data_IF_272757690333
#
_entry.id   IF_272757690333
#
_cell.length_a   1.000
_cell.length_b   1.000
_cell.length_c   1.000
_cell.angle_alpha   90.00
_cell.angle_beta   90.00
_cell.angle_gamma   90.00
#
_symmetry.space_group_name_H-M   'P 1'
#
loop_
_entity.id
_entity.type
_entity.pdbx_description
1 polymer ?
#
# COMPACT_ATOMS: atom_id res chain seq x y z
N UNK A 1 -22.63 54.38 1.61
CA UNK A 1 -22.34 53.13 1.85
C UNK A 1 -21.20 52.18 0.65
N UNK A 2 -20.13 51.37 1.39
CA UNK A 2 -19.60 50.40 0.72
C UNK A 2 -19.83 48.74 0.98
N UNK A 3 -19.72 47.86 0.31
CA UNK A 3 -19.46 46.54 0.14
C UNK A 3 -18.12 45.78 0.00
N UNK A 4 -17.56 45.24 1.03
CA UNK A 4 -16.20 44.74 -0.35
C UNK A 4 -16.41 43.02 0.63
N UNK A 5 -15.45 42.63 0.48
CA UNK A 5 -14.80 41.17 1.52
C UNK A 5 -13.31 41.84 2.18
N UNK A 6 -13.18 40.81 2.89
CA UNK A 6 -11.90 41.09 3.54
C UNK A 6 -10.32 40.95 2.72
N UNK A 7 -9.59 41.68 3.75
CA UNK A 7 -8.51 42.09 2.38
C UNK A 7 -8.32 42.28 1.24
N UNK A 8 -9.22 43.16 0.83
CA UNK A 8 -9.82 43.70 -0.83
C UNK A 8 -9.61 45.36 -0.04
N UNK A 9 -8.48 46.11 -0.59
CA UNK A 9 -8.36 47.03 -0.48
C UNK A 9 -9.52 47.92 -1.33
N UNK A 10 -10.17 48.68 -0.50
CA UNK A 10 -11.09 50.03 -0.88
C UNK A 10 -10.62 51.21 -1.27
N UNK A 11 -11.45 52.17 -1.86
CA UNK A 11 -10.83 53.15 -2.25
C UNK A 11 -12.25 54.52 -1.50
N UNK A 12 -11.72 55.35 -0.61
CA UNK A 12 -12.75 56.82 0.02
C UNK A 12 -12.59 57.74 -0.10
N UNK A 13 -13.56 58.68 -0.80
CA UNK A 13 -12.99 59.71 -1.39
C UNK A 13 -13.83 61.00 -1.06
N UNK A 14 -13.54 62.02 -0.36
CA UNK A 14 -14.18 62.94 0.65
C UNK A 14 -13.92 64.39 0.58
N UNK A 15 -14.66 65.61 0.44
CA UNK A 15 -14.68 66.68 -0.05
C UNK A 15 -15.35 67.42 1.34
N UNK A 16 -15.22 68.53 1.40
CA UNK A 16 -15.69 69.42 2.22
C UNK A 16 -15.97 70.91 1.42
N UNK A 17 -16.87 72.11 1.57
CA UNK A 17 -17.26 73.06 1.47
C UNK A 17 -17.34 73.73 2.43
N UNK A 18 -16.61 75.26 2.51
CA UNK A 18 -17.38 76.07 3.42
C UNK A 18 -17.71 77.91 2.44
N UNK A 19 -18.14 78.51 3.45
CA UNK A 19 -18.49 79.68 2.49
C UNK A 19 -17.22 80.91 2.42
N UNK A 20 -16.28 80.88 3.22
CA UNK A 20 -14.87 81.30 3.07
C UNK A 20 -14.47 80.81 2.03
N UNK A 21 -14.33 80.91 0.81
CA UNK A 21 -13.78 80.69 -0.06
C UNK A 21 -12.26 80.27 -0.61
N UNK A 22 -11.13 81.34 0.43
CA UNK A 22 -9.92 81.00 1.08
C UNK A 22 -9.98 80.19 1.89
N UNK A 23 -10.49 79.08 2.45
CA UNK A 23 -10.17 78.09 3.34
C UNK A 23 -9.87 76.90 3.06
N UNK A 24 -8.26 76.19 3.74
CA UNK A 24 -7.99 75.37 3.57
C UNK A 24 -8.67 74.39 4.75
N UNK A 25 -9.26 73.16 4.22
CA UNK A 25 -9.40 71.94 4.64
C UNK A 25 -8.74 70.69 5.13
N UNK A 26 -8.48 70.26 5.73
CA UNK A 26 -7.89 69.06 6.30
C UNK A 26 -8.86 67.87 6.70
N UNK A 27 -8.84 66.73 6.22
CA UNK A 27 -9.83 65.81 5.37
C UNK A 27 -9.34 64.41 6.14
N UNK A 28 -9.57 64.72 7.65
CA UNK A 28 -9.18 62.86 8.22
C UNK A 28 -9.97 62.21 8.13
N UNK A 29 -9.87 61.03 8.23
CA UNK A 29 -10.62 59.50 8.08
C UNK A 29 -10.11 59.03 9.53
N UNK A 30 -11.20 58.26 10.01
CA UNK A 30 -11.43 57.17 10.63
C UNK A 30 -12.10 56.30 10.17
N UNK A 31 -11.19 55.01 10.38
CA UNK A 31 -11.68 53.59 9.28
C UNK A 31 -12.95 52.93 10.04
N UNK A 32 -13.34 53.30 11.54
CA UNK A 32 -13.98 52.28 12.01
C UNK A 32 -12.84 51.30 12.80
N UNK A 33 -12.26 50.58 12.90
CA UNK A 33 -11.34 49.26 12.68
C UNK A 33 -10.23 49.51 14.25
N UNK A 34 -10.34 50.97 14.44
CA UNK A 34 -8.95 51.11 15.42
C UNK A 34 -7.53 51.29 14.36
N UNK A 35 -7.65 51.03 13.11
CA UNK A 35 -6.13 51.81 12.44
C UNK A 35 -5.99 53.35 13.12
N UNK A 36 -5.29 53.74 12.72
CA UNK A 36 -4.22 55.19 12.55
C UNK A 36 -5.41 55.87 11.19
N UNK A 37 -5.88 56.99 12.00
CA UNK A 37 -6.07 57.44 10.94
C UNK A 37 -5.47 58.68 9.87
N UNK A 38 -6.17 58.79 8.92
CA UNK A 38 -5.37 58.76 7.09
C UNK A 38 -5.90 60.42 7.24
N UNK A 39 -4.97 61.13 6.51
CA UNK A 39 -5.44 62.76 6.17
C UNK A 39 -5.15 62.24 4.65
N UNK A 40 -6.50 63.23 3.60
CA UNK A 40 -6.23 62.99 2.53
C UNK A 40 -7.61 63.17 1.78
N UNK A 41 -7.61 63.85 0.45
CA UNK A 41 -9.32 63.79 -0.20
C UNK A 41 -9.34 62.57 -1.09
N UNK A 42 -8.53 61.06 -1.57
CA UNK A 42 -8.92 60.08 -1.65
C UNK A 42 -7.91 59.26 -0.78
N UNK A 43 -8.09 58.61 -0.03
CA UNK A 43 -7.38 57.55 0.99
C UNK A 43 -7.64 55.53 0.00
N UNK A 44 -6.54 54.89 0.92
CA UNK A 44 -6.98 53.27 0.86
C UNK A 44 -6.84 52.87 1.92
N UNK A 45 -8.24 51.80 1.96
CA UNK A 45 -7.97 51.39 3.25
C UNK A 45 -7.95 49.84 3.29
N UNK A 46 -7.74 48.69 3.84
CA UNK A 46 -7.90 47.10 3.97
C UNK A 46 -8.23 46.60 4.90
N UNK A 47 -9.12 46.56 5.16
CA UNK A 47 -9.86 46.05 6.26
C UNK A 47 -9.33 44.66 6.82
N UNK A 48 -8.86 43.75 8.04
CA UNK A 48 -8.05 42.17 7.96
C UNK A 48 -9.09 41.67 7.99
N UNK A 49 -10.10 41.51 8.43
CA UNK A 49 -11.50 40.79 9.00
C UNK A 49 -12.44 41.62 8.61
N UNK A 50 -13.82 40.25 8.53
CA UNK A 50 -15.04 40.63 7.83
C UNK A 50 -16.00 41.60 9.31
N UNK A 51 -17.05 41.88 8.85
CA UNK A 51 -17.69 42.76 9.66
C UNK A 51 -18.07 43.81 9.59
N UNK A 52 -18.89 45.17 10.48
CA UNK A 52 -19.41 46.34 9.68
C UNK A 52 -18.53 47.04 10.54
N UNK A 53 -18.31 48.68 9.44
CA UNK A 53 -16.95 49.42 9.76
C UNK A 53 -17.98 50.98 9.37
N UNK A 54 -18.10 51.13 11.01
CA UNK A 54 -18.60 52.59 10.53
C UNK A 54 -17.08 53.79 10.13
N UNK A 55 -17.20 54.30 8.67
CA UNK A 55 -15.99 55.60 8.67
C UNK A 55 -16.60 56.49 8.76
N UNK A 56 -15.67 57.43 9.61
CA UNK A 56 -15.83 58.61 9.70
C UNK A 56 -15.19 59.55 9.31
N UNK A 57 -15.39 60.51 8.21
CA UNK A 57 -14.56 61.75 7.84
C UNK A 57 -14.77 62.95 8.58
N UNK A 58 -14.00 63.73 9.12
CA UNK A 58 -13.80 64.84 9.83
C UNK A 58 -13.12 65.76 8.85
N UNK A 59 -13.72 67.13 8.56
CA UNK A 59 -13.26 68.26 7.68
C UNK A 59 -12.97 69.11 8.65
N UNK A 60 -11.59 69.91 9.09
CA UNK A 60 -11.39 70.60 9.62
C UNK A 60 -11.11 72.03 9.19
N UNK A 61 -11.53 72.99 9.48
CA UNK A 61 -10.76 74.41 8.31
C UNK A 61 -9.62 75.08 9.11
N UNK A 62 -9.44 75.97 8.73
CA UNK A 62 -8.00 76.63 9.39
C UNK A 62 -8.53 77.31 10.53
N UNK A 63 -9.78 78.19 10.97
CA UNK A 63 -10.29 78.58 11.88
C UNK A 63 -10.12 77.56 12.80
N UNK A 64 -10.48 76.40 12.97
CA UNK A 64 -11.12 75.85 13.87
C UNK A 64 -12.50 74.53 13.82
N UNK A 65 -13.11 75.31 12.87
CA UNK A 65 -14.59 74.59 12.80
C UNK A 65 -14.73 73.43 12.07
N UNK A 66 -14.98 72.81 12.28
CA UNK A 66 -15.34 71.10 12.12
C UNK A 66 -16.64 70.22 11.86
N UNK A 67 -16.65 69.52 10.74
CA UNK A 67 -17.72 69.37 9.95
C UNK A 67 -17.46 67.39 10.20
N UNK A 68 -18.45 66.66 10.64
CA UNK A 68 -18.31 64.94 10.05
C UNK A 68 -19.10 65.00 9.60
N UNK A 69 -19.07 63.66 8.61
CA UNK A 69 -19.81 62.37 7.74
C UNK A 69 -19.70 61.01 7.76
N UNK A 70 -20.52 60.28 8.25
CA UNK A 70 -19.86 58.68 7.88
C UNK A 70 -20.59 58.07 7.36
N UNK A 71 -20.26 56.84 6.70
CA UNK A 71 -20.72 56.36 6.00
C UNK A 71 -20.17 54.62 6.79
N UNK A 72 -21.31 53.35 6.25
CA UNK A 72 -20.96 52.21 6.63
C UNK A 72 -20.37 51.19 5.49
N UNK A 73 -19.00 51.13 5.77
CA UNK A 73 -18.72 50.20 5.20
C UNK A 73 -19.02 48.52 5.49
N UNK A 74 -19.79 47.58 4.66
CA UNK A 74 -19.96 45.85 5.25
C UNK A 74 -18.78 45.44 4.47
N UNK A 75 -18.10 44.34 5.29
CA UNK A 75 -16.84 43.55 4.77
C UNK A 75 -17.41 41.91 4.61
N UNK A 76 -17.81 41.33 4.28
CA UNK A 76 -18.24 40.20 3.62
C UNK A 76 -16.63 39.12 4.13
N UNK A 77 -17.11 37.84 4.72
CA UNK A 77 -16.45 37.04 4.84
C UNK A 77 -15.98 36.37 3.20
N UNK A 78 -14.73 35.18 3.51
CA UNK A 78 -14.36 34.84 2.35
C UNK A 78 -14.12 33.54 2.72
N UNK A 79 -14.10 32.58 2.12
CA UNK A 79 -14.03 31.12 2.28
C UNK A 79 -12.57 30.58 2.29
N UNK A 80 -11.64 29.89 3.12
CA UNK A 80 -10.70 29.42 3.52
C UNK A 80 -10.75 28.72 2.05
N UNK A 81 -9.02 28.96 1.13
CA UNK A 81 -8.90 27.77 0.25
C UNK A 81 -7.74 26.64 0.88
N UNK A 82 -7.76 25.27 0.20
CA UNK A 82 -6.82 24.36 0.69
C UNK A 82 -5.75 24.60 -0.67
N UNK A 83 -4.57 24.98 -0.14
CA UNK A 83 -3.47 25.25 -0.77
C UNK A 83 -2.71 23.92 -1.40
N UNK A 84 -2.53 22.64 -0.74
CA UNK A 84 -2.24 21.62 -1.25
C UNK A 84 -2.96 20.15 0.01
N UNK A 85 -3.21 19.42 -0.69
CA UNK A 85 -3.76 17.87 -0.14
C UNK A 85 -3.27 16.91 -0.38
N UNK A 86 -2.58 15.94 0.02
CA UNK A 86 -1.56 14.27 -0.33
C UNK A 86 -1.53 13.60 0.70
N UNK A 87 -1.46 12.66 0.53
CA UNK A 87 -1.08 11.54 1.65
C UNK A 87 -0.62 10.05 0.48
N UNK A 88 -0.99 9.25 1.26
CA UNK A 88 -0.62 7.67 0.90
C UNK A 88 -1.91 7.42 -0.06
N UNK A 89 -1.45 6.76 -0.99
CA UNK A 89 -2.34 6.22 -2.48
C UNK A 89 -2.28 4.88 -1.83
N UNK A 90 -1.57 4.34 -1.31
CA UNK A 90 -1.78 2.83 -1.67
C UNK A 90 -0.92 2.74 -0.22
N UNK A 91 -1.76 1.54 0.46
CA UNK A 91 -1.16 1.57 1.98
C UNK A 91 -2.36 -0.26 2.11
N UNK A 92 -1.01 -1.51 3.57
CA UNK A 92 -1.38 -2.51 3.17
C UNK A 92 -2.72 -2.50 4.61
N UNK A 93 -4.07 -2.84 4.87
CA UNK A 93 -4.76 -2.90 5.65
C UNK A 93 -4.58 -2.77 7.45
N UNK A 94 -4.32 -2.23 8.24
CA UNK A 94 -4.08 -2.38 9.17
C UNK A 94 -2.69 -1.67 9.46
N UNK A 95 -1.82 -1.27 8.50
CA UNK A 95 -0.98 -0.46 8.55
C UNK A 95 -1.11 1.02 8.54
N UNK A 96 -0.74 1.63 8.74
CA UNK A 96 -0.72 3.98 9.35
C UNK A 96 -0.90 4.36 7.88
N UNK A 97 -1.76 4.76 7.34
CA UNK A 97 -1.70 5.97 6.24
C UNK A 97 -1.28 7.24 6.72
N UNK A 98 -0.67 8.39 5.85
CA UNK A 98 -0.22 9.73 6.40
C UNK A 98 -0.80 10.59 5.57
N UNK A 99 -1.18 11.52 6.15
CA UNK A 99 -2.24 12.58 5.37
C UNK A 99 -1.73 13.47 5.84
N UNK A 100 -1.46 15.02 5.01
CA UNK A 100 -1.01 16.27 4.74
C UNK A 100 -1.94 17.29 3.82
N UNK A 101 -1.95 18.67 4.55
CA UNK A 101 -2.41 19.72 4.05
C UNK A 101 -1.97 20.52 4.50
N UNK A 102 -2.06 21.53 3.21
CA UNK A 102 -2.27 23.46 3.88
C UNK A 102 -3.42 23.91 3.31
N UNK A 103 -3.65 24.85 3.93
CA UNK A 103 -5.13 26.22 3.43
C UNK A 103 -4.57 26.99 3.87
N UNK A 104 -5.04 28.10 3.18
CA UNK A 104 -5.04 29.78 3.56
C UNK A 104 -6.17 30.66 3.80
N UNK A 105 -6.72 31.48 4.75
CA UNK A 105 -7.68 32.44 4.40
C UNK A 105 -6.77 33.90 4.33
N UNK A 106 -7.70 34.96 3.53
CA UNK A 106 -7.58 36.38 3.38
C UNK A 106 -7.06 36.69 4.18
N UNK A 107 -8.20 36.56 5.80
CA UNK A 107 -8.00 37.19 7.02
C UNK A 107 -6.83 36.87 7.51
N UNK A 108 -6.21 35.46 7.29
CA UNK A 108 -4.97 35.02 7.67
C UNK A 108 -4.97 34.91 9.11
N UNK A 109 -4.46 35.35 10.39
CA UNK A 109 -4.47 35.44 11.69
C UNK A 109 -5.28 35.73 12.40
N UNK A 110 -6.56 36.48 11.60
CA UNK A 110 -7.85 36.97 12.22
C UNK A 110 -8.55 35.80 11.98
N UNK A 111 -8.59 34.84 10.57
CA UNK A 111 -9.22 33.87 10.74
C UNK A 111 -8.77 32.22 10.95
N UNK A 112 -8.80 31.59 12.51
CA UNK A 112 -7.88 30.72 12.50
C UNK A 112 -8.49 29.14 11.83
N UNK A 113 -8.03 28.51 11.17
CA UNK A 113 -8.34 27.55 10.60
C UNK A 113 -8.66 25.99 10.97
N UNK A 114 -9.96 25.92 11.13
CA UNK A 114 -10.28 24.18 11.64
C UNK A 114 -10.19 23.50 10.94
N UNK A 115 -9.40 21.93 10.83
CA UNK A 115 -9.60 20.66 9.86
C UNK A 115 -10.14 19.75 10.40
N UNK A 116 -11.05 19.40 9.97
CA UNK A 116 -12.04 18.37 9.43
C UNK A 116 -11.64 17.02 9.00
N UNK A 117 -11.00 16.21 9.31
CA UNK A 117 -10.29 14.97 8.36
C UNK A 117 -11.55 13.43 8.18
N UNK A 118 -12.27 13.05 7.42
CA UNK A 118 -13.07 12.25 7.19
C UNK A 118 -11.86 10.92 6.11
N UNK A 119 -12.07 9.70 6.81
CA UNK A 119 -11.14 8.89 6.14
C UNK A 119 -11.84 7.98 5.17
N UNK A 120 -13.44 7.98 4.96
CA UNK A 120 -14.30 7.53 3.91
C UNK A 120 -14.21 5.99 4.48
N UNK A 121 -13.74 5.06 5.62
CA UNK A 121 -13.89 4.07 6.06
C UNK A 121 -15.32 3.58 7.02
N UNK A 122 -16.10 4.86 7.17
CA UNK A 122 -16.71 4.46 8.52
C UNK A 122 -15.99 5.11 9.53
N UNK A 123 -15.12 5.59 9.99
CA UNK A 123 -14.37 5.91 11.19
C UNK A 123 -14.93 7.16 11.64
N UNK A 124 -14.93 6.99 12.83
CA UNK A 124 -15.04 9.30 13.10
C UNK A 124 -14.18 10.07 12.80
N UNK A 125 -14.87 11.59 12.28
CA UNK A 125 -13.82 12.10 11.56
C UNK A 125 -12.78 12.45 12.82
N UNK A 126 -11.40 13.45 12.55
CA UNK A 126 -10.34 13.80 13.54
C UNK A 126 -10.63 15.52 12.92
N UNK A 127 -10.86 15.92 13.83
CA UNK A 127 -11.24 17.71 13.76
C UNK A 127 -10.16 18.34 14.74
N UNK A 128 -9.15 19.45 14.39
CA UNK A 128 -8.50 20.24 15.07
C UNK A 128 -7.65 21.97 14.85
N UNK A 129 -7.74 22.58 15.58
CA UNK A 129 -7.59 23.63 14.46
C UNK A 129 -5.56 23.43 14.08
N UNK A 130 -5.56 24.14 12.79
CA UNK A 130 -3.99 23.97 12.69
C UNK A 130 -3.86 22.64 12.48
N UNK A 131 -4.40 21.77 12.68
CA UNK A 131 -4.15 20.09 11.93
C UNK A 131 -4.02 19.50 11.02
N UNK A 132 -2.68 20.20 10.39
CA UNK A 132 -2.21 20.37 8.95
C UNK A 132 -1.63 18.92 8.49
N UNK A 133 -2.17 17.78 9.32
CA UNK A 133 -1.14 16.49 9.53
C UNK A 133 -1.83 15.68 10.37
N UNK A 134 -2.09 14.13 10.06
CA UNK A 134 -2.71 13.27 10.51
C UNK A 134 -2.54 11.80 10.25
N UNK A 135 -2.76 10.93 10.68
CA UNK A 135 -2.14 9.69 10.13
C UNK A 135 -4.01 8.60 10.46
N UNK A 136 -3.82 7.71 10.01
CA UNK A 136 -5.01 6.91 10.29
C UNK A 136 -4.60 5.21 9.80
N UNK A 137 -5.39 4.36 10.17
CA UNK A 137 -5.39 2.83 10.47
C UNK A 137 -6.64 2.16 9.20
N UNK A 138 -6.76 1.73 8.03
CA UNK A 138 -7.68 1.11 7.43
C UNK A 138 -8.03 -0.22 7.77
N UNK A 139 -9.27 -0.90 8.64
CA UNK A 139 -9.06 -1.97 8.89
C UNK A 139 -10.14 -2.79 6.99
N UNK A 140 -11.09 -2.10 6.59
CA UNK A 140 -11.88 -2.03 5.31
C UNK A 140 -10.62 -2.36 4.10
N UNK A 141 -10.77 -2.85 3.06
CA UNK A 141 -10.03 -3.03 2.08
C UNK A 141 -10.77 -2.59 0.70
N UNK A 142 -10.05 -1.67 -0.12
CA UNK A 142 -10.62 -1.47 -1.42
C UNK A 142 -10.43 0.15 -1.05
N UNK A 143 -10.55 0.97 -2.25
CA UNK A 143 -10.43 2.40 -2.20
C UNK A 143 -11.53 3.51 -1.48
N UNK A 144 -10.67 4.26 -0.65
CA UNK A 144 -11.36 5.06 0.23
C UNK A 144 -11.35 6.16 -0.21
N UNK A 145 -12.15 7.03 0.31
CA UNK A 145 -12.19 8.75 -0.42
C UNK A 145 -11.76 9.48 1.01
N UNK A 146 -10.86 9.38 1.03
CA UNK A 146 -10.58 10.91 2.35
C UNK A 146 -11.22 11.91 1.86
N UNK A 147 -11.95 12.57 2.71
CA UNK A 147 -12.17 14.24 2.91
C UNK A 147 -11.62 15.01 3.60
N UNK A 148 -10.93 16.10 3.46
CA UNK A 148 -10.73 17.54 3.93
C UNK A 148 -11.59 18.24 3.74
N UNK A 149 -12.06 18.47 4.86
CA UNK A 149 -12.55 20.09 5.13
C UNK A 149 -12.26 21.22 5.84
N UNK A 150 -12.02 22.11 5.50
CA UNK A 150 -11.19 23.63 6.28
C UNK A 150 -12.58 24.98 6.41
N UNK A 151 -12.53 25.16 7.76
CA UNK A 151 -13.08 26.14 7.75
C UNK A 151 -13.07 27.14 8.81
N UNK A 152 -13.19 28.26 8.52
CA UNK A 152 -12.62 29.40 8.91
C UNK A 152 -13.51 29.55 10.09
N UNK A 153 -13.51 30.78 11.10
CA UNK A 153 -14.26 30.55 12.88
C UNK A 153 -15.70 31.48 12.54
N UNK A 154 -15.53 32.13 10.99
CA UNK A 154 -17.17 33.00 10.68
C UNK A 154 -17.91 32.07 9.65
N UNK A 155 -17.30 31.10 9.45
CA UNK A 155 -18.90 29.97 8.78
C UNK A 155 -18.24 29.65 7.87
N UNK A 156 -17.10 30.22 7.01
CA UNK A 156 -16.91 30.15 5.67
C UNK A 156 -16.08 28.46 5.47
N UNK A 157 -16.06 27.58 4.32
CA UNK A 157 -16.10 26.24 4.44
C UNK A 157 -15.66 25.94 2.96
N UNK A 158 -14.23 25.27 3.11
CA UNK A 158 -14.28 24.66 1.69
C UNK A 158 -13.90 23.36 1.93
N UNK A 159 -13.38 21.97 0.94
CA UNK A 159 -13.51 21.16 1.16
C UNK A 159 -12.61 20.11 -0.44
N UNK A 160 -12.05 19.35 0.08
CA UNK A 160 -11.45 18.66 -0.93
C UNK A 160 -11.30 17.51 -0.55
N UNK A 161 -10.66 16.30 -1.92
CA UNK A 161 -10.69 14.97 -1.84
C UNK A 161 -9.68 14.13 -1.78
N UNK A 162 -9.15 13.10 -1.45
CA UNK A 162 -8.13 12.01 -1.55
C UNK A 162 -8.00 10.85 -1.50
N UNK A 163 -7.13 10.28 -2.88
CA UNK A 163 -7.89 8.90 -2.42
C UNK A 163 -6.40 7.44 -2.74
N UNK A 164 -7.19 6.61 -1.69
CA UNK A 164 -6.43 5.66 -0.93
C UNK A 164 -6.90 4.36 -1.74
N UNK A 165 -6.08 3.45 -2.42
CA UNK A 165 -6.57 2.11 -2.64
C UNK A 165 -5.76 1.20 -1.02
N UNK A 166 -6.52 0.67 -0.33
CA UNK A 166 -6.22 -0.67 1.10
C UNK A 166 -6.33 -1.67 0.31
N UNK A 167 -5.43 -2.67 0.33
CA UNK A 167 -4.91 -3.60 -0.58
C UNK A 167 -5.31 -4.76 0.75
N UNK A 168 -4.94 -5.46 0.47
CA UNK A 168 -4.77 -6.97 1.26
C UNK A 168 -3.57 -7.35 1.08
N UNK A 169 -3.53 -8.54 2.30
CA UNK A 169 -2.32 -9.22 2.01
C UNK A 169 -1.85 -10.20 1.20
N UNK A 170 -0.35 -10.56 0.58
CA UNK A 170 -0.64 -11.21 -0.49
C UNK A 170 0.30 -11.94 -0.49
N UNK A 171 0.91 -13.68 -0.56
CA UNK A 171 1.75 -14.41 -0.89
C UNK A 171 2.00 -14.22 -2.21
N UNK A 172 3.63 -14.32 -1.70
CA UNK A 172 4.43 -13.39 -3.33
C UNK A 172 5.01 -14.77 -3.30
N UNK A 173 5.63 -15.78 -2.53
CA UNK A 173 6.46 -16.66 -3.02
C UNK A 173 6.12 -18.13 -1.63
N UNK A 174 6.01 -19.19 -2.23
CA UNK A 174 6.60 -20.20 -1.14
C UNK A 174 7.87 -21.39 -1.61
N UNK A 175 8.48 -21.89 -0.71
CA UNK A 175 9.68 -22.25 -1.12
C UNK A 175 9.82 -23.74 0.02
N UNK A 176 10.30 -24.46 -1.06
CA UNK A 176 10.63 -25.54 -0.14
C UNK A 176 12.04 -25.61 0.90
N UNK A 177 12.51 -26.20 1.82
CA UNK A 177 13.56 -26.07 2.43
C UNK A 177 13.88 -27.33 2.95
N UNK A 178 15.15 -27.60 2.70
CA UNK A 178 15.56 -29.11 3.69
C UNK A 178 16.20 -28.36 4.99
N UNK A 179 15.39 -28.71 6.44
CA UNK A 179 15.69 -28.32 7.99
C UNK A 179 16.28 -29.33 8.16
N UNK A 180 17.58 -28.88 9.66
CA UNK A 180 18.31 -30.00 9.65
C UNK A 180 19.57 -30.23 8.55
N UNK A 181 19.89 -29.70 7.98
CA UNK A 181 20.77 -29.88 7.44
C UNK A 181 21.91 -29.24 7.05
N UNK A 182 23.65 -29.61 6.47
CA UNK A 182 24.46 -28.70 6.65
C UNK A 182 24.19 -27.51 5.96
N UNK A 183 23.07 -27.03 5.15
CA UNK A 183 22.85 -25.90 4.52
C UNK A 183 22.46 -25.19 5.79
N UNK A 184 21.56 -25.45 6.76
CA UNK A 184 20.83 -24.22 7.59
C UNK A 184 21.83 -24.43 8.60
N UNK A 185 23.10 -24.95 8.87
CA UNK A 185 24.03 -25.59 9.51
C UNK A 185 23.91 -26.11 11.12
N UNK A 186 22.85 -27.47 10.50
CA UNK A 186 22.36 -28.47 11.11
C UNK A 186 21.67 -28.53 12.48
N UNK A 187 20.76 -27.11 12.29
CA UNK A 187 19.90 -26.27 13.06
C UNK A 187 18.81 -27.05 13.54
N UNK A 188 17.92 -27.44 13.96
CA UNK A 188 16.60 -27.90 14.34
C UNK A 188 15.47 -26.22 14.51
N UNK A 189 16.27 -25.29 15.11
CA UNK A 189 15.46 -24.12 15.26
C UNK A 189 15.73 -23.21 14.05
N UNK A 190 14.00 -22.59 14.16
CA UNK A 190 14.26 -21.72 12.93
C UNK A 190 14.58 -20.28 12.50
N UNK A 191 15.29 -20.13 12.05
CA UNK A 191 16.79 -18.93 12.19
C UNK A 191 16.59 -18.60 10.50
N UNK A 192 17.16 -17.09 10.45
CA UNK A 192 17.35 -16.32 9.30
C UNK A 192 18.39 -17.43 8.36
N UNK A 193 19.26 -18.50 9.11
CA UNK A 193 20.23 -19.41 7.96
C UNK A 193 19.66 -19.87 7.64
N UNK A 194 18.46 -20.86 7.64
CA UNK A 194 17.62 -21.51 7.44
C UNK A 194 17.28 -21.16 5.51
N UNK A 195 17.00 -19.70 4.98
CA UNK A 195 17.02 -19.66 3.54
C UNK A 195 18.15 -19.99 3.30
N UNK A 196 19.40 -20.07 3.56
CA UNK A 196 20.51 -20.68 2.47
C UNK A 196 19.93 -22.44 2.37
N UNK A 197 19.17 -23.26 2.77
CA UNK A 197 18.52 -24.64 3.01
C UNK A 197 17.73 -24.52 1.84
N UNK A 198 16.88 -23.50 0.96
CA UNK A 198 15.83 -23.38 0.33
C UNK A 198 16.40 -24.22 -0.77
N UNK A 199 15.48 -25.22 -1.65
CA UNK A 199 15.67 -25.70 -3.01
C UNK A 199 15.24 -24.74 -3.79
N UNK A 200 15.94 -23.84 -4.51
CA UNK A 200 15.21 -23.12 -5.48
C UNK A 200 15.13 -23.92 -6.84
N UNK A 201 15.62 -25.61 -7.13
CA UNK A 201 15.27 -26.23 -7.78
C UNK A 201 14.53 -26.79 -8.33
N UNK A 202 13.28 -26.09 -6.78
CA UNK A 202 11.64 -26.81 -6.37
C UNK A 202 11.12 -25.61 -6.37
N UNK A 203 9.71 -26.00 -7.48
CA UNK A 203 8.69 -25.04 -7.06
C UNK A 203 7.38 -25.04 -6.75
N UNK A 204 6.39 -24.58 -6.30
CA UNK A 204 5.53 -25.19 -5.52
C UNK A 204 4.36 -25.50 -6.97
N UNK A 205 3.60 -26.74 -7.15
CA UNK A 205 3.04 -26.91 -7.83
C UNK A 205 1.36 -26.02 -7.76
N UNK A 206 0.93 -25.33 -8.51
CA UNK A 206 -0.55 -25.06 -7.91
C UNK A 206 -1.59 -25.40 -8.81
N UNK A 207 -3.02 -25.22 -7.98
CA UNK A 207 -4.12 -25.77 -8.59
C UNK A 207 -4.64 -25.58 -10.17
N UNK A 208 -4.53 -26.69 -10.89
CA UNK A 208 -4.86 -26.94 -12.42
C UNK A 208 -3.49 -27.50 -13.28
N UNK A 209 -2.29 -26.77 -12.12
CA UNK A 209 -1.23 -27.20 -12.80
C UNK A 209 -0.80 -28.83 -12.83
N UNK A 210 0.22 -29.44 -14.11
CA UNK A 210 0.76 -30.73 -13.75
C UNK A 210 1.65 -30.95 -13.34
N UNK A 211 1.88 -32.06 -12.23
CA UNK A 211 3.05 -32.18 -11.59
C UNK A 211 4.01 -32.74 -12.52
N UNK A 212 5.77 -32.01 -12.32
CA UNK A 212 6.79 -32.74 -12.65
C UNK A 212 7.80 -32.78 -11.76
N UNK A 213 9.43 -32.98 -11.87
CA UNK A 213 10.12 -33.18 -11.05
C UNK A 213 10.54 -31.94 -10.14
N UNK A 214 10.11 -30.60 -10.84
CA UNK A 214 10.18 -29.50 -10.22
C UNK A 214 9.45 -29.09 -9.05
N UNK A 215 8.56 -29.98 -8.91
CA UNK A 215 7.73 -30.12 -7.50
C UNK A 215 8.00 -30.91 -6.34
N UNK A 216 8.51 -31.86 -6.41
CA UNK A 216 8.75 -33.20 -5.21
C UNK A 216 10.25 -33.33 -5.30
N UNK A 217 10.20 -33.40 -3.82
CA UNK A 217 11.95 -33.19 -3.30
C UNK A 217 12.10 -35.04 -3.50
N UNK A 218 13.37 -34.92 -3.32
CA UNK A 218 14.13 -36.45 -3.63
C UNK A 218 14.52 -37.09 -2.11
N UNK A 219 14.86 -36.09 -1.28
CA UNK A 219 15.34 -35.97 0.03
C UNK A 219 14.66 -36.86 1.19
N UNK A 220 15.61 -37.72 1.47
CA UNK A 220 15.11 -39.09 2.24
C UNK A 220 14.48 -38.70 3.86
N UNK A 221 15.30 -37.00 4.38
CA UNK A 221 14.13 -36.14 5.76
C UNK A 221 12.82 -36.46 5.46
N UNK A 222 12.26 -36.20 3.69
CA UNK A 222 10.97 -35.97 3.44
C UNK A 222 10.54 -34.61 3.17
N UNK A 223 9.63 -34.35 3.35
CA UNK A 223 9.10 -32.99 3.27
C UNK A 223 9.16 -32.42 5.19
N UNK A 224 10.44 -31.47 5.28
CA UNK A 224 10.51 -31.01 7.01
C UNK A 224 10.63 -30.00 7.16
N UNK A 225 10.83 -28.87 5.68
CA UNK A 225 10.50 -27.68 6.32
C UNK A 225 9.81 -26.99 4.55
N UNK A 226 8.83 -26.15 4.78
CA UNK A 226 8.11 -25.17 3.59
C UNK A 226 8.37 -23.79 4.24
N UNK A 227 8.19 -22.43 3.45
CA UNK A 227 8.19 -21.62 3.64
C UNK A 227 7.26 -20.64 2.77
N UNK A 228 6.46 -19.80 3.26
CA UNK A 228 5.49 -19.08 2.82
C UNK A 228 5.94 -17.86 2.89
N UNK A 229 6.14 -16.72 2.00
CA UNK A 229 6.58 -15.48 2.14
C UNK A 229 4.94 -14.42 1.81
N UNK A 230 4.50 -13.58 2.28
CA UNK A 230 3.29 -12.87 2.79
C UNK A 230 3.67 -11.44 2.85
N UNK A 231 3.50 -10.75 1.72
CA UNK A 231 3.89 -9.15 1.54
C UNK A 231 2.46 -8.42 2.68
N UNK A 232 2.40 -7.43 3.32
CA UNK A 232 1.55 -6.68 3.99
C UNK A 232 0.57 -7.16 5.21
N UNK A 233 1.45 -8.42 5.77
CA UNK A 233 1.26 -8.46 7.32
C UNK A 233 0.44 -7.74 8.46
N UNK A 234 0.24 -6.96 8.50
CA UNK A 234 0.07 -5.91 9.67
C UNK A 234 0.17 -6.29 11.08
N UNK A 235 -0.34 -7.82 11.73
CA UNK A 235 0.18 -8.04 12.91
C UNK A 235 0.45 -10.17 12.62
N UNK A 236 1.56 -10.39 11.87
CA UNK A 236 1.56 -11.44 11.56
C UNK A 236 2.09 -12.61 13.15
N UNK A 237 2.09 -11.96 14.20
CA UNK A 237 2.59 -12.63 15.70
C UNK A 237 1.21 -13.15 15.97
N UNK A 238 -0.21 -12.99 15.61
CA UNK A 238 -1.29 -13.57 15.78
C UNK A 238 -1.54 -15.04 14.98
N UNK A 239 -0.75 -15.03 13.63
CA UNK A 239 -0.87 -16.60 13.49
C UNK A 239 -0.36 -17.54 13.87
N UNK A 240 -0.86 -18.69 13.42
CA UNK A 240 -1.19 -19.67 14.17
C UNK A 240 -0.98 -20.73 13.02
N UNK A 241 -1.18 -21.98 14.02
CA UNK A 241 -1.28 -23.24 12.36
C UNK A 241 -2.54 -24.06 12.55
N UNK A 242 -2.96 -23.25 13.24
CA UNK A 242 -4.95 -22.98 12.73
C UNK A 242 -5.51 -22.11 11.94
N UNK A 243 -4.42 -21.06 11.32
CA UNK A 243 -4.46 -20.69 9.71
C UNK A 243 -4.32 -21.43 8.79
N UNK A 244 -3.37 -22.56 9.06
CA UNK A 244 -3.56 -23.66 8.37
C UNK A 244 -4.21 -24.89 7.97
N UNK A 245 -4.30 -25.03 6.55
CA UNK A 245 -4.71 -26.69 6.21
C UNK A 245 -3.86 -27.53 5.87
N UNK A 246 -3.53 -28.60 6.44
CA UNK A 246 -2.27 -29.22 5.79
C UNK A 246 -2.87 -30.90 5.70
N UNK A 247 -2.86 -31.38 4.23
CA UNK A 247 -2.94 -32.83 4.11
C UNK A 247 -1.95 -33.58 3.65
N UNK A 248 -2.26 -34.89 3.19
CA UNK A 248 -1.60 -35.51 2.31
C UNK A 248 -2.21 -36.66 1.82
N UNK A 249 -2.05 -37.06 0.78
CA UNK A 249 -2.10 -37.84 -0.14
C UNK A 249 -1.03 -37.84 -1.24
N UNK A 250 -1.70 -39.01 -2.29
CA UNK A 250 -1.25 -39.50 -3.51
C UNK A 250 -2.00 -39.37 -4.92
N UNK A 251 -3.13 -38.69 -5.38
CA UNK A 251 -3.88 -38.81 -6.06
C UNK A 251 -4.98 -37.66 -6.47
N UNK A 252 -5.23 -36.94 -7.65
CA UNK A 252 -6.02 -36.34 -7.99
C UNK A 252 -7.77 -35.48 -7.15
N UNK A 253 -7.58 -36.57 -5.99
CA UNK A 253 -8.88 -36.53 -5.37
C UNK A 253 -8.26 -35.61 -3.64
N UNK A 254 -7.68 -34.49 -3.60
CA UNK A 254 -7.10 -33.53 -2.56
C UNK A 254 -7.66 -33.47 -1.58
N UNK A 255 -9.25 -33.41 -2.06
CA UNK A 255 -10.18 -33.18 -0.97
C UNK A 255 -10.51 -34.32 -0.36
N UNK A 256 -10.29 -35.55 -0.46
CA UNK A 256 -10.32 -36.76 0.49
C UNK A 256 -8.69 -37.09 1.09
N UNK A 257 -7.72 -36.15 0.97
CA UNK A 257 -6.18 -36.69 1.42
C UNK A 257 -6.44 -36.14 2.93
N UNK A 258 -5.59 -37.07 3.66
CA UNK A 258 -5.86 -37.57 5.09
C UNK A 258 -4.92 -36.03 5.46
N UNK A 259 -5.43 -35.58 7.36
CA UNK A 259 -4.14 -34.43 7.81
C UNK A 259 -2.96 -34.86 7.49
N UNK A 260 -2.61 -33.93 7.66
CA UNK A 260 -0.53 -33.98 7.82
C UNK A 260 -0.61 -34.12 9.51
N UNK A 261 0.77 -34.62 9.13
CA UNK A 261 1.17 -34.70 10.54
C UNK A 261 1.47 -33.91 11.48
N UNK A 262 1.66 -33.46 12.64
CA UNK A 262 1.53 -31.91 13.33
C UNK A 262 2.95 -31.37 12.87
N UNK A 263 2.53 -29.97 12.56
CA UNK A 263 3.30 -29.44 11.87
C UNK A 263 3.41 -28.29 13.36
N UNK A 264 5.10 -27.61 13.39
CA UNK A 264 5.08 -26.29 13.72
C UNK A 264 5.04 -25.13 13.11
N UNK A 265 4.45 -23.92 12.98
CA UNK A 265 4.54 -22.68 12.55
C UNK A 265 5.39 -21.40 13.04
N UNK A 266 6.36 -21.15 12.82
CA UNK A 266 7.44 -19.94 13.06
C UNK A 266 7.09 -18.67 11.91
N UNK A 267 7.45 -17.98 12.79
CA UNK A 267 7.34 -16.09 11.91
C UNK A 267 8.89 -15.72 12.10
N UNK A 268 9.41 -15.56 10.66
CA UNK A 268 10.28 -14.59 10.56
C UNK A 268 10.15 -13.24 9.74
N UNK A 269 10.15 -12.35 10.95
CA UNK A 269 9.15 -11.19 10.36
C UNK A 269 10.34 -10.05 9.69
N UNK A 270 9.68 -9.31 8.22
CA UNK A 270 10.55 -9.24 7.38
C UNK A 270 12.02 -9.54 7.14
N UNK A 271 11.46 -11.09 6.82
CA UNK A 271 12.70 -11.87 6.59
C UNK A 271 13.06 -12.37 5.09
N UNK A 272 11.66 -12.46 4.45
CA UNK A 272 11.21 -12.82 3.33
C UNK A 272 11.50 -11.99 2.18
N UNK A 273 12.07 -11.56 0.50
CA UNK A 273 11.97 -11.27 -0.38
C UNK A 273 11.34 -9.91 -0.23
N UNK A 274 12.18 -8.49 -0.03
CA UNK A 274 11.60 -7.36 -0.32
C UNK A 274 10.62 -6.70 1.32
N UNK A 275 11.03 -7.37 1.96
CA UNK A 275 10.49 -7.47 3.66
C UNK A 275 9.36 -8.17 3.63
N UNK A 276 8.96 -8.98 2.86
CA UNK A 276 7.50 -9.89 2.95
C UNK A 276 8.18 -10.96 4.70
N UNK A 277 7.08 -10.58 5.18
CA UNK A 277 7.23 -11.32 6.66
C UNK A 277 7.21 -13.21 6.16
N UNK A 278 7.88 -14.03 6.78
CA UNK A 278 8.55 -15.29 6.00
C UNK A 278 7.86 -16.07 6.91
N UNK A 279 6.75 -17.20 6.81
CA UNK A 279 6.19 -18.04 7.99
C UNK A 279 6.61 -19.28 7.37
N UNK A 280 7.55 -19.96 8.48
CA UNK A 280 8.06 -21.19 8.39
C UNK A 280 7.44 -22.00 9.18
N UNK A 281 6.87 -23.35 7.68
CA UNK A 281 6.34 -24.59 8.21
C UNK A 281 7.52 -25.81 8.53
N UNK A 282 7.78 -26.06 9.84
CA UNK A 282 8.62 -27.27 9.84
C UNK A 282 7.70 -28.58 10.25
N UNK A 283 8.46 -29.67 10.02
CA UNK A 283 7.57 -31.17 10.59
C UNK A 283 9.24 -32.07 11.11
N UNK A 284 9.29 -33.12 11.86
CA UNK A 284 10.08 -33.77 12.03
C UNK A 284 10.54 -34.49 10.97
N UNK A 285 11.83 -34.96 10.94
CA UNK A 285 12.08 -35.57 9.30
C UNK A 285 11.74 -37.05 9.59
N UNK A 286 11.42 -37.75 8.06
CA UNK A 286 11.03 -38.26 7.69
C UNK A 286 9.19 -38.45 7.68
N UNK A 287 9.09 -37.84 8.25
CA UNK A 287 7.09 -37.44 9.00
C UNK A 287 6.32 -37.43 7.44
N UNK A 288 6.66 -36.56 6.18
CA UNK A 288 6.39 -36.96 5.10
C UNK A 288 6.93 -37.17 3.97
N UNK A 289 6.93 -38.48 3.52
CA UNK A 289 7.78 -39.38 2.48
C UNK A 289 6.38 -39.86 1.48
N UNK A 290 7.06 -39.88 0.77
CA UNK A 290 6.48 -40.91 -0.80
C UNK A 290 4.92 -40.33 -0.62
N UNK A 291 4.82 -39.31 -0.72
CA UNK A 291 3.59 -38.93 -0.73
C UNK A 291 3.23 -36.84 -1.23
N UNK A 292 2.54 -36.68 -1.52
CA UNK A 292 2.35 -35.67 -1.85
C UNK A 292 1.54 -34.50 -0.59
N UNK A 293 2.01 -33.25 0.13
CA UNK A 293 1.33 -32.63 0.69
C UNK A 293 0.37 -31.70 -0.01
N UNK A 294 -0.44 -30.89 0.73
CA UNK A 294 -1.77 -29.92 0.18
C UNK A 294 -0.94 -28.93 1.21
N UNK A 295 -1.12 -27.18 1.08
CA UNK A 295 -0.45 -26.55 2.40
C UNK A 295 -1.84 -25.52 1.63
N UNK A 296 -2.57 -25.29 2.18
CA UNK A 296 -3.70 -23.66 2.01
C UNK A 296 -3.69 -22.98 3.11
N UNK A 297 -3.32 -21.63 2.76
CA UNK A 297 -2.84 -20.76 4.12
C UNK A 297 -4.62 -20.02 3.45
N UNK A 298 -4.88 -20.02 4.78
CA UNK A 298 -6.96 -19.63 5.10
C UNK A 298 -6.93 -18.21 4.90
N UNK A 299 -8.33 -18.05 4.10
CA UNK A 299 -8.45 -16.84 4.03
C UNK A 299 -9.54 -16.60 5.53
N UNK A 300 -8.90 -15.14 6.41
CA UNK A 300 -9.86 -15.22 7.75
C UNK A 300 -9.15 -14.17 8.23
N UNK A 301 -9.54 -13.81 9.28
CA UNK A 301 -9.26 -12.71 10.00
C UNK A 301 -7.81 -12.45 10.55
N UNK A 302 -7.10 -13.32 10.87
CA UNK A 302 -5.76 -13.47 10.84
C UNK A 302 -5.19 -12.82 10.09
N UNK A 303 -4.93 -13.85 8.63
CA UNK A 303 -4.27 -13.61 7.50
C UNK A 303 -5.09 -12.44 6.38
N UNK A 304 -6.34 -12.18 6.58
CA UNK A 304 -6.79 -10.91 5.62
C UNK A 304 -6.72 -11.40 4.33
N UNK A 305 -6.33 -12.47 4.00
CA UNK A 305 -6.44 -12.75 2.58
C UNK A 305 -7.53 -12.55 1.70
N UNK A 306 -7.96 -12.26 0.34
CA UNK A 306 -8.78 -12.31 -0.32
C UNK A 306 -9.23 -13.71 -0.13
N UNK A 307 -8.54 -15.04 -0.75
CA UNK A 307 -9.21 -16.19 -0.78
C UNK A 307 -8.12 -17.03 -0.13
N UNK A 308 -7.83 -18.15 0.17
CA UNK A 308 -7.53 -19.32 0.45
C UNK A 308 -6.40 -19.67 -0.52
N UNK A 309 -5.11 -19.34 0.10
CA UNK A 309 -3.95 -19.31 -1.21
C UNK A 309 -3.22 -21.26 -1.08
N UNK A 310 -3.72 -21.98 -1.92
CA UNK A 310 -3.42 -23.29 -1.91
C UNK A 310 -2.17 -23.66 -3.28
N UNK A 311 -1.17 -24.58 -2.39
CA UNK A 311 -0.26 -25.20 -3.64
C UNK A 311 0.29 -26.09 -2.80
N UNK A 312 1.24 -27.23 -3.41
CA UNK A 312 1.54 -28.40 -3.26
C UNK A 312 2.80 -28.76 -3.27
N UNK A 313 3.53 -29.28 -2.76
CA UNK A 313 4.63 -30.04 -3.03
C UNK A 313 4.58 -31.88 -2.78
N UNK A 314 5.82 -32.70 -3.50
CA UNK A 314 6.06 -34.05 -3.06
C UNK A 314 7.09 -34.09 -2.25
N UNK A 315 7.50 -35.70 -2.00
CA UNK A 315 8.46 -35.72 -1.40
C UNK A 315 8.43 -37.34 -2.40
N UNK A 316 9.55 -37.77 -2.78
CA UNK A 316 9.96 -39.29 -3.63
C UNK A 316 11.35 -39.40 -3.76
N UNK A 317 11.71 -40.31 -1.91
CA UNK A 317 12.82 -40.75 -2.00
C UNK A 317 13.81 -41.16 -2.78
N UNK A 318 15.44 -40.68 -3.79
CA UNK A 318 15.79 -41.44 -4.48
C UNK A 318 15.20 -41.35 -5.87
N UNK A 319 14.08 -40.63 -6.43
CA UNK A 319 13.80 -40.59 -7.71
C UNK A 319 14.44 -39.41 -8.42
N UNK A 320 15.30 -40.04 -9.63
CA UNK A 320 15.87 -38.45 -10.21
C UNK A 320 15.57 -38.61 -11.77
N UNK A 321 14.83 -39.52 -11.83
CA UNK A 321 14.93 -40.10 -13.61
C UNK A 321 13.53 -38.96 -14.50
N UNK A 322 12.64 -38.29 -13.47
CA UNK A 322 11.28 -38.12 -13.36
C UNK A 322 10.10 -39.26 -13.90
N UNK A 323 10.40 -40.36 -13.76
CA UNK A 323 9.25 -41.60 -14.08
C UNK A 323 8.38 -41.82 -13.13
N UNK A 324 8.49 -41.05 -11.89
CA UNK A 324 7.49 -41.09 -10.90
C UNK A 324 7.58 -42.74 -10.05
N UNK A 325 8.95 -43.27 -9.83
CA UNK A 325 9.22 -44.13 -8.90
C UNK A 325 10.86 -44.86 -9.14
N UNK A 326 11.51 -44.93 -8.13
CA UNK A 326 12.33 -45.03 -7.64
C UNK A 326 13.05 -46.45 -8.57
N UNK A 327 13.40 -46.55 -9.75
CA UNK A 327 14.30 -47.57 -10.38
C UNK A 327 15.86 -47.92 -9.93
N UNK A 328 15.97 -48.95 -10.66
CA UNK A 328 17.64 -49.53 -10.91
C UNK A 328 18.33 -48.25 -11.80
N UNK A 329 17.43 -47.75 -12.97
CA UNK A 329 18.38 -46.62 -13.69
C UNK A 329 18.26 -45.01 -12.41
N UNK A 330 18.03 -44.67 -11.11
CA UNK A 330 18.23 -44.09 -10.43
C UNK A 330 19.19 -44.07 -9.60
N UNK A 331 19.11 -45.17 -8.93
CA UNK A 331 20.78 -45.77 -8.30
C UNK A 331 21.82 -45.67 -9.61
N UNK A 332 21.80 -45.94 -10.67
CA UNK A 332 22.96 -45.71 -11.17
C UNK A 332 23.37 -44.50 -11.54
N UNK A 333 21.89 -43.46 -11.94
CA UNK A 333 22.20 -42.04 -12.19
C UNK A 333 23.34 -41.91 -10.70
N UNK A 334 23.04 -41.75 -9.78
CA UNK A 334 23.18 -41.13 -8.49
C UNK A 334 24.63 -41.81 -8.06
N UNK A 335 24.71 -43.08 -8.66
CA UNK A 335 26.09 -43.73 -8.59
C UNK A 335 27.03 -42.91 -9.14
N UNK A 336 26.50 -43.03 -10.78
CA UNK A 336 27.58 -42.03 -11.53
C UNK A 336 28.09 -40.58 -11.42
N UNK A 337 27.23 -40.33 -10.16
CA UNK A 337 27.23 -38.51 -9.79
C UNK A 337 27.92 -38.46 -8.57
N UNK A 338 28.74 -39.32 -7.90
CA UNK A 338 29.03 -39.59 -6.89
C UNK A 338 30.39 -38.11 -6.80
N UNK A 339 29.97 -38.07 -5.70
CA UNK A 339 31.13 -37.01 -5.24
C UNK A 339 31.60 -37.30 -3.49
N UNK A 340 32.76 -38.02 -3.61
CA UNK A 340 33.21 -38.05 -2.23
C UNK A 340 33.66 -37.42 -1.28
N UNK A 341 33.39 -36.96 0.08
CA UNK A 341 34.31 -35.67 0.64
C UNK A 341 35.52 -35.37 0.34
N UNK A 342 35.91 -34.54 0.18
CA UNK A 342 37.15 -33.29 -0.28
C UNK A 342 36.78 -31.89 -0.12
N UNK A 343 37.76 -31.23 -0.67
CA UNK A 343 37.85 -29.91 -0.39
C UNK A 343 37.76 -28.96 -1.55
N UNK A 344 36.76 -29.31 -2.57
CA UNK A 344 35.92 -29.01 -3.41
C UNK A 344 34.85 -29.91 -4.17
N UNK A 345 34.63 -30.44 -3.52
CA UNK A 345 33.39 -31.61 -3.73
C UNK A 345 32.27 -31.29 -3.26
N UNK A 346 31.63 -30.46 -2.18
CA UNK A 346 30.51 -30.12 -1.70
C UNK A 346 29.62 -29.78 -3.07
N UNK A 347 28.28 -30.26 -3.20
CA UNK A 347 27.22 -30.01 -4.10
C UNK A 347 26.72 -29.08 -3.03
N UNK A 348 25.48 -28.23 -4.31
CA UNK A 348 24.69 -27.07 -3.62
C UNK A 348 23.46 -27.94 -3.01
N UNK A 349 22.44 -27.61 -2.04
CA UNK A 349 21.50 -27.77 -1.70
C UNK A 349 20.72 -28.30 -3.28
N UNK A 350 20.16 -27.20 -4.09
CA UNK A 350 20.14 -27.61 -5.21
C UNK A 350 20.06 -29.15 -6.09
N UNK A 351 21.13 -30.12 -5.47
CA UNK A 351 21.75 -31.31 -6.18
C UNK A 351 20.99 -32.50 -6.09
N UNK A 352 19.92 -32.94 -6.87
CA UNK A 352 18.83 -33.87 -6.51
C UNK A 352 19.40 -35.39 -5.80
N UNK A 353 20.84 -35.73 -6.34
CA UNK A 353 21.52 -36.86 -5.83
C UNK A 353 22.19 -37.10 -4.56
N UNK A 354 22.44 -35.99 -4.18
CA UNK A 354 22.28 -35.72 -2.35
C UNK A 354 21.13 -35.84 -1.70
N UNK A 355 20.86 -36.92 -0.86
CA UNK A 355 19.79 -37.66 -0.94
C UNK A 355 19.04 -37.41 0.98
N UNK A 356 20.93 -36.81 1.56
CA UNK A 356 20.62 -36.99 2.93
C UNK A 356 20.89 -35.19 3.57
N UNK A 357 21.47 -34.57 1.89
CA UNK A 357 22.03 -33.05 2.02
C UNK A 357 22.55 -32.81 3.50
N UNK A 358 23.84 -33.77 3.42
CA UNK A 358 24.99 -33.53 3.96
C UNK A 358 25.88 -33.00 3.24
N UNK A 359 25.76 -32.86 2.03
CA UNK A 359 26.45 -31.62 1.27
C UNK A 359 27.45 -32.35 -0.06
N UNK A 360 27.50 -33.84 0.36
CA UNK A 360 28.30 -35.00 -0.97
C UNK A 360 27.12 -36.13 -0.91
N UNK A 361 27.56 -36.35 -2.07
CA UNK A 361 26.92 -37.70 -3.14
C UNK A 361 27.92 -38.73 -3.00
N UNK A 362 27.59 -39.74 -2.00
CA UNK A 362 28.60 -40.83 -1.61
C UNK A 362 27.77 -42.18 -1.86
N UNK A 363 28.36 -43.46 -1.25
CA UNK A 363 27.72 -44.85 -1.06
C UNK A 363 26.53 -44.78 -0.25
N UNK A 364 25.97 -43.42 0.35
CA UNK A 364 25.24 -43.98 1.66
C UNK A 364 24.03 -43.32 0.64
N UNK A 365 24.07 -42.19 -0.31
CA UNK A 365 23.12 -41.69 -1.30
C UNK A 365 22.39 -43.10 -2.33
N UNK A 366 23.77 -43.72 -2.70
CA UNK A 366 23.36 -44.90 -3.55
C UNK A 366 22.26 -45.85 -2.79
N UNK A 367 22.70 -46.36 -1.56
CA UNK A 367 21.87 -46.70 -0.68
C UNK A 367 20.70 -46.42 -0.05
N UNK A 368 20.10 -45.25 0.08
CA UNK A 368 18.80 -44.75 0.17
C UNK A 368 18.32 -44.87 -1.02
N UNK A 369 18.67 -44.38 -1.79
CA UNK A 369 18.03 -44.80 -3.88
C UNK A 369 17.60 -46.39 -3.65
N UNK A 370 18.78 -47.20 -3.45
CA UNK A 370 18.68 -48.69 -3.77
C UNK A 370 17.69 -49.19 -2.80
N UNK A 371 17.32 -48.89 -1.32
CA UNK A 371 16.32 -49.09 -0.13
C UNK A 371 14.62 -48.68 -0.75
N UNK A 372 14.95 -47.23 -0.96
CA UNK A 372 13.43 -47.44 -1.64
C UNK A 372 13.41 -47.26 -2.88
N UNK A 373 13.65 -48.25 -3.68
CA UNK A 373 13.39 -48.69 -5.08
C UNK A 373 11.94 -49.75 -4.82
N UNK A 374 11.39 -49.43 -5.66
CA UNK A 374 10.11 -50.21 -6.51
C UNK A 374 10.10 -50.71 -7.58
N UNK A 375 10.08 -51.72 -7.60
CA UNK A 375 10.29 -53.16 -8.92
C UNK A 375 8.65 -52.42 -9.34
N UNK A 376 8.90 -51.92 -10.71
CA UNK A 376 7.46 -52.31 -11.41
C UNK A 376 6.39 -53.20 -11.10
N UNK A 377 5.11 -52.22 -10.41
CA UNK A 377 3.79 -53.29 -10.24
C UNK A 377 3.52 -53.17 -8.49
N UNK A 378 4.15 -52.29 -8.35
CA UNK A 378 3.34 -51.90 -6.67
C UNK A 378 3.32 -50.85 -6.33
N UNK A 379 2.15 -50.18 -5.89
CA UNK A 379 1.38 -48.79 -5.74
C UNK A 379 2.35 -48.01 -4.65
N UNK A 380 3.52 -48.61 -4.82
CA UNK A 380 4.69 -47.70 -4.15
C UNK A 380 5.37 -46.25 -4.68
N UNK A 381 4.89 -45.75 -5.56
CA UNK A 381 5.37 -44.92 -6.73
C UNK A 381 4.35 -43.47 -5.62
N UNK A 382 5.17 -42.58 -6.39
CA UNK A 382 4.54 -40.94 -6.16
C UNK A 382 3.84 -40.64 -7.11
N UNK A 383 2.39 -40.67 -7.41
CA UNK A 383 1.40 -40.36 -8.53
C UNK A 383 2.00 -39.49 -9.33
N UNK A 384 2.01 -38.87 -10.27
CA UNK A 384 1.77 -37.60 -10.70
C UNK A 384 0.49 -36.54 -10.71
N UNK A 385 0.33 -35.91 -9.78
CA UNK A 385 -1.44 -34.97 -9.69
C UNK A 385 -1.45 -34.04 -10.61
N UNK A 386 -2.64 -33.83 -10.97
CA UNK A 386 -2.49 -32.71 -11.53
C UNK A 386 -3.72 -32.22 -10.52
N UNK A 387 -3.43 -31.44 -9.69
CA UNK A 387 -5.10 -30.59 -8.75
C UNK A 387 -6.09 -30.15 -9.50
N UNK A 388 -7.37 -30.28 -8.67
CA UNK A 388 -8.07 -29.29 -9.80
C UNK A 388 -8.26 -28.25 -9.36
N UNK A 389 -8.91 -27.03 -10.78
CA UNK A 389 -8.57 -25.88 -10.61
C UNK A 389 -9.47 -25.07 -9.17
N UNK A 390 -9.26 -24.75 -8.41
CA UNK A 390 -9.91 -23.90 -7.39
C UNK A 390 -10.64 -22.68 -8.05
N UNK A 391 -11.88 -22.74 -8.25
CA UNK A 391 -12.52 -21.89 -8.23
C UNK A 391 -12.36 -20.33 -7.66
N UNK A 392 -11.42 -19.83 -8.06
CA UNK A 392 -11.41 -18.26 -7.65
C UNK A 392 -12.87 -17.91 -7.21
N UNK A 393 -13.05 -17.13 -6.30
CA UNK A 393 -14.34 -16.53 -6.04
C UNK A 393 -14.27 -15.45 -7.12
N UNK A 394 -15.05 -15.23 -7.71
CA UNK A 394 -15.76 -14.03 -8.67
C UNK A 394 -14.84 -13.06 -8.57
N UNK A 395 -14.07 -12.32 -9.30
CA UNK A 395 -12.97 -11.40 -9.14
C UNK A 395 -14.64 -10.19 -9.81
N UNK A 396 -14.72 -9.43 -8.66
CA UNK A 396 -15.31 -8.03 -9.30
C UNK A 396 -14.02 -7.65 -9.50
N UNK A 397 -13.21 -7.46 -11.00
CA UNK A 397 -12.55 -6.73 -11.21
C UNK A 397 -12.39 -5.15 -11.08
N UNK A 398 -12.08 -4.68 -9.92
CA UNK A 398 -11.92 -3.09 -9.52
C UNK A 398 -10.54 -3.70 -10.52
N UNK A 399 -10.85 -3.21 -11.72
CA UNK A 399 -9.85 -2.80 -12.99
C UNK A 399 -8.72 -1.64 -12.15
N UNK A 400 -7.73 -1.79 -12.05
CA UNK A 400 -6.63 -0.76 -11.47
C UNK A 400 -7.38 0.21 -12.49
N UNK A 401 -7.47 1.63 -11.77
CA UNK A 401 -7.94 3.42 -12.34
C UNK A 401 -6.42 3.27 -12.86
N UNK A 402 -6.59 2.88 -14.13
CA UNK A 402 -5.14 2.86 -15.48
C UNK A 402 -4.50 4.59 -14.66
N UNK A 403 -3.03 4.60 -14.25
CA UNK A 403 -2.93 6.01 -14.25
C UNK A 403 -2.97 6.80 -15.39
N UNK A 404 -3.27 6.78 -16.00
CA UNK A 404 -4.02 7.92 -17.10
C UNK A 404 -5.16 8.53 -16.04
N UNK A 405 -6.27 7.65 -16.04
CA UNK A 405 -7.57 8.17 -14.96
C UNK A 405 -7.12 8.43 -13.61
N UNK A 406 -5.96 8.20 -12.80
CA UNK A 406 -5.69 8.41 -11.47
C UNK A 406 -5.02 10.11 -12.21
N UNK A 407 -4.05 10.24 -13.08
CA UNK A 407 -4.08 11.31 -13.72
C UNK A 407 -5.17 12.64 -13.70
N UNK A 408 -6.05 12.02 -14.66
CA UNK A 408 -7.33 12.99 -15.16
C UNK A 408 -8.35 12.84 -13.49
N UNK A 409 -8.34 12.26 -12.97
CA UNK A 409 -8.71 12.43 -11.14
C UNK A 409 -8.13 13.63 -10.49
N UNK A 410 -7.11 13.53 -10.34
CA UNK A 410 -6.64 14.23 -10.01
C UNK A 410 -6.33 15.71 -10.32
N UNK A 411 -6.11 15.67 -11.88
CA UNK A 411 -6.50 17.05 -12.25
C UNK A 411 -8.06 17.55 -12.43
N UNK A 412 -9.16 16.75 -12.20
CA UNK A 412 -10.50 17.54 -11.91
C UNK A 412 -10.34 17.84 -10.90
N UNK A 413 -10.32 17.54 -9.64
CA UNK A 413 -10.24 18.25 -8.51
C UNK A 413 -9.62 19.43 -8.31
N UNK A 414 -8.33 19.74 -9.12
CA UNK A 414 -7.27 21.01 -9.72
C UNK A 414 -8.32 21.97 -10.50
N UNK A 415 -9.40 22.39 -9.77
CA UNK A 415 -10.28 23.80 -9.86
C UNK A 415 -9.33 25.11 -9.78
N UNK A 416 -8.27 25.26 -11.15
CA UNK A 416 -7.81 26.01 -11.46
C UNK A 416 -6.08 25.67 -11.98
N UNK A 417 -5.69 25.83 -13.23
CA UNK A 417 -4.81 26.49 -13.47
C UNK A 417 -3.52 25.54 -13.43
N UNK A 418 -3.21 24.64 -13.94
CA UNK A 418 -1.85 24.01 -14.69
C UNK A 418 -1.52 23.45 -15.74
N UNK A 419 -1.16 23.87 -17.27
CA UNK A 419 -1.13 23.37 -18.09
C UNK A 419 0.62 22.79 -17.74
N UNK A 420 0.59 21.33 -17.72
CA UNK A 420 1.87 20.91 -17.67
C UNK A 420 2.23 20.36 -18.58
N UNK A 421 3.29 21.01 -19.24
CA UNK A 421 3.94 20.53 -20.70
C UNK A 421 4.63 19.37 -20.81
N UNK A 422 4.20 18.34 -20.80
CA UNK A 422 4.60 16.69 -21.26
C UNK A 422 5.27 16.91 -22.66
N UNK A 423 6.89 17.80 -22.54
CA UNK A 423 7.73 17.48 -23.81
C UNK A 423 8.31 16.16 -24.57
N UNK A 424 7.69 15.67 -25.35
CA UNK A 424 8.04 14.55 -25.68
C UNK A 424 9.53 14.79 -26.64
N UNK A 425 10.40 14.81 -26.28
CA UNK A 425 11.63 15.19 -27.47
C UNK A 425 11.23 14.01 -29.12
N UNK A 426 10.56 14.35 -29.99
CA UNK A 426 11.39 14.67 -31.31
C UNK A 426 10.08 14.77 -32.20
N UNK A 427 9.83 15.92 -32.79
CA UNK A 427 9.48 16.75 -34.46
C UNK A 427 8.21 17.48 -34.22
N UNK A 428 8.53 18.93 -35.13
CA UNK A 428 8.14 20.18 -35.07
C UNK A 428 7.14 20.62 -34.93
N UNK A 429 6.30 22.09 -34.11
CA UNK A 429 5.72 23.24 -33.95
C UNK A 429 4.25 22.73 -34.46
N UNK A 430 3.35 22.54 -34.17
CA UNK A 430 2.10 22.90 -33.54
C UNK A 430 1.57 24.19 -33.01
N UNK A 431 1.19 25.25 -33.24
CA UNK A 431 0.56 26.07 -32.53
C UNK A 431 -0.75 25.58 -31.87
N UNK A 432 -0.54 26.61 -30.56
CA UNK A 432 -1.85 26.15 -29.70
C UNK A 432 -3.12 26.29 -30.26
N UNK A 433 -4.03 25.68 -30.38
CA UNK A 433 -5.21 26.71 -30.49
C UNK A 433 -5.86 25.83 -29.02
N UNK A 434 -6.63 26.82 -28.56
CA UNK A 434 -8.32 26.16 -27.70
C UNK A 434 -8.79 25.09 -27.94
N UNK A 435 -8.33 24.13 -26.66
CA UNK A 435 -9.40 23.26 -26.61
C UNK A 435 -10.44 23.42 -25.53
N UNK A 436 -11.42 23.45 -25.60
CA UNK A 436 -12.41 23.56 -24.32
C UNK A 436 -12.68 22.42 -23.63
N UNK A 437 -12.56 22.23 -22.67
CA UNK A 437 -12.78 21.04 -21.41
C UNK A 437 -14.50 19.83 -21.72
N UNK A 438 -15.07 20.98 -22.62
CA UNK A 438 -16.58 20.38 -23.06
C UNK A 438 -16.71 18.96 -23.73
N UNK A 439 -15.55 18.87 -24.61
CA UNK A 439 -15.65 17.58 -25.73
C UNK A 439 -14.99 16.30 -24.80
N UNK A 440 -14.84 16.17 -23.69
CA UNK A 440 -14.36 15.32 -22.98
C UNK A 440 -15.59 14.57 -22.09
N UNK A 441 -16.55 14.99 -22.14
CA UNK A 441 -17.80 14.40 -21.27
C UNK A 441 -18.80 13.47 -21.78
N UNK A 442 -18.35 13.13 -23.17
CA UNK A 442 -19.42 12.21 -23.63
C UNK A 442 -18.92 11.03 -24.94
N UNK A 443 -18.29 9.93 -23.79
CA UNK A 443 -17.90 8.82 -23.84
C UNK A 443 -17.06 8.05 -22.93
N UNK A 444 -17.73 7.27 -21.90
CA UNK A 444 -17.04 6.94 -21.48
C UNK A 444 -18.11 6.34 -19.82
#
# INVERSE_FOLDING_TARGET
DQTTSEAVQITLTGSATDLDVNDTHTLTWDFGDGSQTVVGTQVQHTYPDNGSYTVTLTALDQDGGQATDSLLVTVNNTDPTIDSLAGDVEVFGGFEAQFNASASDAAGSHDPLTYTWDFGDGSDPVTGQNLTSTNHTYTQFGLMTVTLTVADDDGGQTQDTWFVTVKRPVVTDQFMFYNNTIYDGNGSQVSAIDANAIDTSKTALLPGETADTSNYSTCVSGINGIMIDVLGLADPSVLTIDDLELRVGNDNQTNSWSNAPQATLNLLQGAGENGTDRLVITWPDESITQTWLEVRLLANTNTKLQADHVFYFGNMIGEVTGDGFVSISDVFKIWNNRREPGIDTQVPVTNQYDLNQDGWVTITDVFLAWNNRAEQGIDAGLSMIQPPVENAPLVQSIEPVQVESRLAMALASMQGRYAMSLVQSDSPSYQLADISISDYLLEF
#
